data_IF_124250379255
#
_entry.id   IF_124250379255
#
_cell.length_a   1.000
_cell.length_b   1.000
_cell.length_c   1.000
_cell.angle_alpha   90.00
_cell.angle_beta   90.00
_cell.angle_gamma   90.00
#
_symmetry.space_group_name_H-M   'P 1'
#
loop_
_entity.id
_entity.type
_entity.pdbx_description
1 polymer ?
#
# COMPACT_ATOMS: atom_id res chain seq x y z
N UNK A 1 3.67 -4.90 13.96
CA UNK A 1 3.92 -4.58 12.58
C UNK A 1 2.86 -5.43 11.60
N UNK A 2 3.05 -5.12 9.81
CA UNK A 2 2.24 -6.08 9.14
C UNK A 2 2.56 -6.18 7.53
N UNK A 3 1.62 -6.41 6.52
CA UNK A 3 1.96 -6.82 5.90
C UNK A 3 0.21 -6.29 4.85
N UNK A 4 0.74 -5.51 3.83
CA UNK A 4 -0.34 -5.64 2.89
C UNK A 4 -0.19 -5.66 1.39
N UNK A 5 -1.10 -6.89 0.93
CA UNK A 5 -0.74 -6.73 -0.22
C UNK A 5 -1.53 -6.17 -1.31
N UNK A 6 -1.26 -5.13 -2.45
CA UNK A 6 -2.12 -4.94 -3.40
C UNK A 6 -1.31 -4.67 -4.74
N UNK A 7 -2.53 -4.68 -6.04
CA UNK A 7 -2.31 -5.05 -7.19
C UNK A 7 -2.27 -3.37 -7.74
N UNK A 8 -1.31 -2.91 -8.56
CA UNK A 8 -1.64 -1.76 -9.57
C UNK A 8 -1.05 -2.15 -10.52
N UNK A 9 -1.47 -0.69 -11.65
CA UNK A 9 -0.68 -0.92 -12.65
C UNK A 9 0.24 0.25 -12.48
N UNK A 10 1.36 -0.32 -12.94
CA UNK A 10 3.10 0.43 -12.53
C UNK A 10 3.53 0.91 -14.24
N UNK A 11 4.37 1.82 -14.04
CA UNK A 11 5.70 2.25 -14.96
C UNK A 11 6.51 2.70 -14.50
N UNK A 12 7.80 2.78 -15.13
CA UNK A 12 8.63 3.09 -15.01
C UNK A 12 8.74 5.46 -15.21
N UNK A 13 9.09 5.66 -13.81
CA UNK A 13 8.99 7.55 -13.79
C UNK A 13 10.03 7.94 -14.53
N UNK A 14 10.27 8.62 -15.67
CA UNK A 14 11.36 9.05 -16.55
C UNK A 14 11.57 10.36 -16.17
N UNK A 15 11.03 11.30 -15.20
CA UNK A 15 11.25 12.49 -14.88
C UNK A 15 11.17 12.80 -13.90
N UNK A 16 11.94 13.95 -12.88
CA UNK A 16 12.26 14.25 -11.80
C UNK A 16 12.75 13.09 -10.45
N UNK A 17 13.51 12.40 -10.95
CA UNK A 17 14.61 10.93 -10.73
C UNK A 17 16.09 11.36 -10.69
N UNK A 18 16.40 10.61 -9.63
CA UNK A 18 18.25 10.68 -10.13
C UNK A 18 18.64 10.08 -11.46
N UNK A 19 19.48 10.79 -12.04
CA UNK A 19 19.98 10.03 -13.22
C UNK A 19 20.35 8.08 -13.41
N UNK A 20 20.07 8.00 -14.09
CA UNK A 20 20.02 6.33 -14.13
C UNK A 20 19.74 5.15 -12.92
N UNK A 21 18.78 5.98 -12.11
CA UNK A 21 18.14 4.84 -11.53
C UNK A 21 16.42 4.65 -12.02
N UNK A 22 16.53 3.22 -11.48
CA UNK A 22 15.05 2.79 -11.62
C UNK A 22 14.26 3.43 -10.55
N UNK A 23 12.78 3.83 -11.13
CA UNK A 23 11.72 4.34 -9.86
C UNK A 23 10.47 4.06 -11.27
N UNK A 24 9.37 3.48 -10.03
CA UNK A 24 7.91 2.96 -10.88
C UNK A 24 7.23 3.95 -9.95
N UNK A 25 6.09 4.47 -10.68
CA UNK A 25 4.87 5.47 -10.26
C UNK A 25 3.68 4.31 -10.39
N UNK A 26 2.38 4.29 -9.72
CA UNK A 26 1.33 4.24 -9.71
C UNK A 26 0.67 4.88 -11.25
N UNK A 27 0.20 4.14 -11.98
CA UNK A 27 -0.37 4.78 -13.27
C UNK A 27 -2.19 5.39 -12.70
N UNK A 28 -2.64 4.31 -11.99
CA UNK A 28 -4.18 4.62 -11.78
C UNK A 28 -4.33 4.16 -10.01
N UNK A 29 -3.65 4.61 -9.13
CA UNK A 29 -4.24 4.49 -7.92
C UNK A 29 -5.32 4.20 -7.40
N UNK A 30 -5.52 3.05 -6.58
CA UNK A 30 -7.17 2.45 -6.06
C UNK A 30 -8.27 2.53 -7.14
N UNK A 31 -8.07 1.16 -7.88
CA UNK A 31 -9.15 0.93 -8.86
C UNK A 31 -10.83 0.73 -8.65
N UNK A 32 -10.73 0.75 -7.78
CA UNK A 32 -12.38 0.79 -6.91
C UNK A 32 -12.70 2.21 -7.03
N UNK A 33 -12.00 3.00 -6.79
CA UNK A 33 -12.80 4.69 -7.56
C UNK A 33 -12.62 4.75 -8.77
N UNK A 34 -13.15 5.37 -10.19
CA UNK A 34 -13.05 5.63 -10.94
C UNK A 34 -12.73 7.54 -10.75
N UNK A 35 -11.55 8.28 -11.71
CA UNK A 35 -10.63 9.09 -10.94
C UNK A 35 -11.46 10.77 -10.56
N UNK A 36 -12.74 10.62 -10.73
CA UNK A 36 -13.59 11.91 -10.42
C UNK A 36 -14.16 11.45 -8.96
N UNK A 37 -14.22 10.20 -8.42
CA UNK A 37 -14.83 9.70 -7.24
C UNK A 37 -14.02 9.46 -6.05
N UNK A 38 -12.28 9.78 -6.15
CA UNK A 38 -11.57 9.73 -5.62
C UNK A 38 -12.05 10.29 -3.90
N UNK A 39 -11.73 9.71 -2.56
CA UNK A 39 -12.08 10.89 -1.63
C UNK A 39 -10.89 11.83 -1.64
N UNK A 40 -12.24 13.16 -1.89
CA UNK A 40 -11.31 14.54 -1.86
C UNK A 40 -9.83 15.10 -0.95
N UNK A 41 -9.07 15.46 -0.94
CA UNK A 41 -8.02 15.42 -0.65
C UNK A 41 -7.03 14.38 -0.34
N UNK A 42 -6.79 13.53 -1.22
CA UNK A 42 -6.01 12.30 -1.08
C UNK A 42 -4.79 12.34 -2.04
N UNK A 43 -3.38 12.69 -1.74
CA UNK A 43 -2.70 12.68 -3.07
C UNK A 43 -2.00 11.25 -3.10
N UNK A 44 -2.47 10.53 -4.06
CA UNK A 44 -1.96 8.99 -4.14
C UNK A 44 -0.34 8.99 -4.74
N UNK A 45 0.23 9.94 -4.82
CA UNK A 45 1.38 9.95 -5.26
C UNK A 45 2.69 9.52 -4.43
N UNK A 46 2.21 8.08 -4.74
CA UNK A 46 3.11 6.50 -4.35
C UNK A 46 4.06 6.48 -5.70
N UNK A 47 5.68 6.78 -5.35
CA UNK A 47 6.59 6.09 -6.29
C UNK A 47 7.28 4.87 -5.36
N UNK A 48 8.34 4.74 -6.21
CA UNK A 48 8.76 3.19 -5.96
C UNK A 48 10.01 3.42 -6.41
N UNK A 49 11.39 3.43 -5.75
CA UNK A 49 12.67 3.82 -6.37
C UNK A 49 13.07 2.48 -5.85
N UNK A 50 13.45 1.67 -6.85
CA UNK A 50 14.19 0.34 -6.61
C UNK A 50 15.61 -0.06 -6.67
N UNK A 51 15.64 -0.77 -5.37
CA UNK A 51 16.55 -1.49 -4.83
C UNK A 51 17.79 -2.34 -5.06
N UNK A 52 19.02 -1.92 -5.57
CA UNK A 52 20.18 -3.59 -6.12
C UNK A 52 19.73 -4.28 -4.92
N UNK A 53 19.34 -4.12 -3.34
CA UNK A 53 19.17 -5.36 -2.53
C UNK A 53 18.08 -5.37 -1.81
N UNK A 54 17.70 -6.63 -1.33
CA UNK A 54 16.74 -6.56 -0.21
C UNK A 54 17.07 -6.28 1.12
N UNK A 55 16.73 -5.19 1.82
CA UNK A 55 16.92 -4.74 2.89
C UNK A 55 15.70 -4.68 3.87
N UNK A 56 16.21 -5.31 5.72
CA UNK A 56 15.16 -5.54 6.12
C UNK A 56 13.82 -4.05 6.37
N UNK A 57 12.78 -4.58 6.84
CA UNK A 57 11.51 -3.52 7.18
C UNK A 57 12.31 -2.75 8.15
N UNK A 58 12.79 -3.19 9.12
CA UNK A 58 13.40 -2.51 10.41
C UNK A 58 14.53 -1.49 9.56
N UNK A 59 15.55 -1.80 8.74
CA UNK A 59 16.65 -1.24 8.21
C UNK A 59 16.17 -0.03 7.62
N UNK A 60 14.48 -0.51 6.92
CA UNK A 60 14.32 0.86 5.79
C UNK A 60 13.51 1.77 7.15
N UNK A 61 12.66 1.55 7.84
CA UNK A 61 12.24 2.61 9.10
C UNK A 61 13.52 2.88 9.97
N UNK A 62 14.52 2.53 10.21
CA UNK A 62 15.26 3.50 10.65
C UNK A 62 16.27 4.27 9.63
N UNK A 63 16.43 4.11 8.65
CA UNK A 63 16.79 4.96 7.41
C UNK A 63 15.89 6.01 7.00
N UNK A 64 14.41 5.82 6.84
CA UNK A 64 13.55 6.54 6.86
C UNK A 64 13.59 7.73 8.66
N UNK A 65 13.40 7.14 9.48
CA UNK A 65 13.35 7.79 10.39
C UNK A 65 14.75 8.80 10.59
N UNK A 66 15.55 8.54 10.56
CA UNK A 66 17.35 9.36 10.14
C UNK A 66 16.81 10.01 9.58
N UNK A 67 16.32 10.21 7.35
CA UNK A 67 16.56 11.37 7.23
C UNK A 67 15.23 12.39 7.29
N UNK A 68 14.42 11.90 8.25
CA UNK A 68 13.30 12.68 8.66
C UNK A 68 13.54 13.82 9.66
N UNK A 69 14.94 13.65 10.23
CA UNK A 69 15.98 15.05 11.28
C UNK A 69 16.42 15.77 10.59
N UNK A 70 16.46 15.52 9.46
CA UNK A 70 17.56 16.64 8.36
C UNK A 70 16.60 16.93 7.08
N UNK A 71 15.75 16.25 6.10
CA UNK A 71 15.05 16.56 5.54
C UNK A 71 13.91 17.57 5.46
N UNK A 72 13.36 18.12 4.93
CA UNK A 72 12.56 20.02 5.19
C UNK A 72 11.47 19.56 5.17
N UNK A 73 11.14 18.48 4.26
CA UNK A 73 9.32 17.62 3.76
C UNK A 73 9.33 16.60 4.57
N UNK A 74 8.12 16.86 4.89
CA UNK A 74 6.99 15.69 5.38
C UNK A 74 7.68 13.96 4.09
N UNK A 75 7.36 13.25 4.51
CA UNK A 75 7.47 11.93 3.72
C UNK A 75 7.07 10.82 4.74
N UNK A 76 6.94 9.68 3.93
CA UNK A 76 6.78 8.08 4.32
C UNK A 76 7.87 8.05 3.77
N UNK A 77 8.28 6.65 4.14
CA UNK A 77 9.30 5.52 3.85
C UNK A 77 8.80 4.27 4.08
N UNK A 78 8.16 3.16 3.55
CA UNK A 78 8.18 1.94 4.06
C UNK A 78 8.70 0.73 2.84
N UNK A 79 9.51 -0.43 3.49
CA UNK A 79 9.63 -1.51 2.59
C UNK A 79 8.86 -2.37 1.89
N UNK A 80 8.85 -2.09 0.32
CA UNK A 80 8.27 -2.78 -0.69
C UNK A 80 9.06 -3.87 -1.50
N UNK A 81 8.19 -4.72 -1.88
CA UNK A 81 8.28 -5.82 -2.84
C UNK A 81 7.47 -5.38 -4.02
N UNK A 82 7.75 -5.92 -4.98
CA UNK A 82 6.74 -5.71 -6.78
C UNK A 82 7.27 -6.92 -7.56
N UNK A 83 6.20 -7.45 -7.55
CA UNK A 83 6.22 -8.57 -8.60
C UNK A 83 5.49 -8.27 -9.36
N UNK A 84 6.25 -7.97 -10.89
CA UNK A 84 5.76 -7.80 -12.45
C UNK A 84 6.23 -9.08 -13.39
N UNK A 85 5.51 -9.37 -13.81
CA UNK A 85 5.61 -10.66 -14.97
C UNK A 85 6.68 -11.60 -14.21
N UNK A 86 6.74 -11.86 -13.10
CA UNK A 86 7.57 -12.95 -12.57
C UNK A 86 8.95 -12.13 -11.95
N UNK A 87 9.24 -11.10 -12.53
CA UNK A 87 10.64 -10.38 -11.96
C UNK A 87 9.78 -9.56 -10.45
N UNK A 88 11.02 -10.17 -9.86
CA UNK A 88 10.72 -9.60 -8.32
C UNK A 88 11.95 -8.42 -7.94
N UNK A 89 11.36 -7.27 -8.13
CA UNK A 89 11.54 -5.31 -7.72
C UNK A 89 11.89 -5.41 -6.25
N UNK A 90 12.65 -5.13 -5.66
CA UNK A 90 12.85 -4.42 -4.03
C UNK A 90 12.76 -3.03 -3.95
N UNK A 91 11.81 -2.63 -2.67
CA UNK A 91 11.93 -0.92 -3.51
C UNK A 91 11.72 -0.18 -1.80
N UNK A 92 11.52 1.13 -2.17
CA UNK A 92 10.94 1.93 -0.77
C UNK A 92 9.62 2.68 -1.52
N UNK A 93 8.50 2.23 -0.86
CA UNK A 93 7.25 3.46 -1.27
C UNK A 93 8.00 4.66 -0.63
N UNK A 94 7.53 5.27 -1.42
CA UNK A 94 7.79 6.59 -1.09
C UNK A 94 6.41 7.58 -1.18
N UNK A 95 5.88 8.22 -0.30
CA UNK A 95 4.65 9.00 -0.36
C UNK A 95 4.67 10.34 0.45
N UNK A 96 3.38 10.93 0.67
CA UNK A 96 3.15 12.16 1.16
C UNK A 96 4.68 13.11 1.35
N UNK A 97 5.32 13.53 0.31
CA UNK A 97 6.46 14.59 -0.05
C UNK A 97 6.06 15.67 -0.76
N UNK A 98 4.56 15.28 -1.10
CA UNK A 98 4.34 16.85 -1.71
C UNK A 98 4.50 16.92 -3.56
N UNK A 99 5.45 17.66 -3.59
CA UNK A 99 5.82 17.97 -4.70
C UNK A 99 7.27 16.79 -5.51
N UNK A 100 6.74 16.18 -6.59
CA UNK A 100 7.96 15.00 -7.38
C UNK A 100 9.10 15.59 -7.50
N UNK A 101 9.19 17.27 -8.02
CA UNK A 101 10.57 17.77 -7.82
C UNK A 101 11.50 17.27 -6.47
N UNK A 102 10.88 16.91 -5.41
CA UNK A 102 11.69 16.98 -4.74
C UNK A 102 12.28 15.04 -4.21
N UNK A 103 11.61 14.42 -4.75
CA UNK A 103 12.03 12.85 -5.16
C UNK A 103 13.36 12.61 -5.49
N UNK A 104 14.32 13.81 -6.66
CA UNK A 104 15.48 13.34 -6.12
C UNK A 104 16.54 13.47 -4.93
N UNK A 105 15.88 14.59 -4.37
CA UNK A 105 16.59 14.91 -2.95
C UNK A 105 16.60 13.67 -2.09
N UNK A 106 15.25 13.08 -1.84
CA UNK A 106 14.83 11.69 -1.26
C UNK A 106 15.84 10.67 -1.64
N UNK A 107 16.01 9.99 -3.06
CA UNK A 107 16.93 9.41 -3.26
C UNK A 107 18.59 9.85 -3.23
N UNK A 108 19.02 11.27 -3.26
CA UNK A 108 20.07 11.51 -2.23
C UNK A 108 20.18 11.45 -0.79
N UNK A 109 19.43 11.29 0.23
CA UNK A 109 19.44 11.35 1.13
C UNK A 109 19.28 9.80 1.76
N UNK A 110 18.46 8.63 0.96
CA UNK A 110 18.64 7.80 1.07
C UNK A 110 19.97 6.61 0.47
N UNK A 111 20.63 7.34 -0.40
CA UNK A 111 21.69 7.22 -1.03
C UNK A 111 23.54 7.50 0.27
N UNK A 112 23.36 8.35 0.80
CA UNK A 112 23.89 8.85 1.94
C UNK A 112 23.71 8.15 3.02
N UNK A 113 22.62 7.38 3.15
CA UNK A 113 22.16 6.26 4.01
C UNK A 113 22.78 4.83 3.76
N UNK A 114 23.51 5.00 2.54
CA UNK A 114 23.95 3.52 2.17
C UNK A 114 22.93 2.35 1.29
N UNK A 115 21.65 3.24 0.77
CA UNK A 115 20.95 2.23 -0.05
C UNK A 115 21.62 2.51 -1.65
N UNK A 116 21.83 1.61 -2.61
CA UNK A 116 21.61 1.42 -3.64
C UNK A 116 20.62 1.22 -4.36
N UNK A 117 20.25 2.49 -5.42
CA UNK A 117 18.98 2.12 -6.38
C UNK A 117 19.64 1.29 -7.51
N UNK A 118 18.76 0.52 -8.28
CA UNK A 118 18.77 -0.33 -9.35
C UNK A 118 18.99 0.51 -10.50
N UNK A 119 19.81 0.07 -11.58
CA UNK A 119 19.86 1.11 -13.06
C UNK A 119 18.60 1.20 -13.59
N UNK A 120 18.27 2.33 -14.63
CA UNK A 120 17.11 2.54 -15.13
C UNK A 120 16.86 1.15 -16.24
N UNK A 121 15.84 0.76 -16.52
CA UNK A 121 15.03 0.12 -17.34
C UNK A 121 13.71 0.07 -17.72
N UNK A 122 13.27 0.01 -18.83
CA UNK A 122 11.58 0.26 -18.96
C UNK A 122 11.04 -1.16 -18.46
N UNK A 123 9.89 -0.56 -17.47
CA UNK A 123 9.42 -1.45 -17.21
C UNK A 123 7.64 -1.01 -16.97
N UNK A 124 6.81 -1.45 -17.06
CA UNK A 124 5.38 -1.30 -17.37
C UNK A 124 4.71 -2.88 -17.15
N UNK A 125 3.50 -2.67 -16.83
CA UNK A 125 2.62 -3.90 -16.23
C UNK A 125 1.88 -3.68 -15.03
N UNK A 126 1.24 -4.61 -14.57
CA UNK A 126 0.51 -4.61 -13.42
C UNK A 126 1.27 -6.16 -12.23
N UNK A 127 1.74 -4.93 -11.24
CA UNK A 127 2.65 -5.22 -10.29
C UNK A 127 1.71 -5.62 -8.42
N UNK A 128 2.07 -6.84 -8.56
CA UNK A 128 1.61 -7.01 -7.36
C UNK A 128 2.34 -6.57 -6.74
N UNK A 129 1.94 -5.60 -5.07
CA UNK A 129 2.86 -5.00 -4.23
C UNK A 129 2.61 -5.35 -2.72
N UNK A 130 3.51 -5.73 -2.62
CA UNK A 130 3.50 -6.23 -0.84
C UNK A 130 4.72 -5.23 0.09
N UNK A 131 3.73 -4.34 0.93
CA UNK A 131 4.20 -3.54 1.63
C UNK A 131 4.44 -3.72 3.28
N UNK A 132 5.73 -3.65 4.04
CA UNK A 132 5.96 -3.84 5.01
C UNK A 132 5.98 -2.59 6.24
N UNK A 133 4.59 -2.62 6.63
CA UNK A 133 4.55 -1.50 7.48
C UNK A 133 4.28 -1.59 8.62
N UNK A 134 4.53 -0.59 9.41
CA UNK A 134 4.08 -0.69 11.54
C UNK A 134 2.60 -0.03 10.95
N UNK A 135 1.95 -0.52 12.01
CA UNK A 135 0.52 0.05 12.40
C UNK A 135 0.30 0.42 13.46
N UNK A 136 -0.44 1.47 13.37
CA UNK A 136 -1.20 2.01 14.90
C UNK A 136 -2.59 1.99 14.53
N UNK A 137 -3.54 1.35 15.32
CA UNK A 137 -4.95 1.06 15.17
C UNK A 137 -5.22 0.96 16.32
N UNK A 138 -7.03 1.58 15.94
CA UNK A 138 -7.94 1.78 17.51
C UNK A 138 -8.98 0.75 16.90
N UNK A 139 -9.36 0.01 17.70
CA UNK A 139 -10.37 -1.15 17.60
C UNK A 139 -11.89 0.08 17.39
N UNK A 140 -12.91 0.02 16.66
CA UNK A 140 -14.09 0.12 16.27
C UNK A 140 -15.20 -0.95 16.99
N UNK A 141 -14.82 -2.05 16.86
CA UNK A 141 -15.95 -3.05 17.01
C UNK A 141 -14.88 -4.32 16.81
N UNK A 142 -15.93 -5.25 16.93
CA UNK A 142 -15.39 -6.76 17.44
C UNK A 142 -14.58 -7.00 15.86
N UNK A 143 -13.20 -7.09 15.69
CA UNK A 143 -12.58 -7.29 14.68
C UNK A 143 -12.67 -6.19 13.24
N UNK A 144 -13.11 -5.04 13.57
CA UNK A 144 -12.78 -4.06 13.06
C UNK A 144 -11.71 -2.98 13.21
N UNK A 145 -10.65 -2.28 12.58
CA UNK A 145 -10.17 -1.29 13.28
C UNK A 145 -10.18 -0.35 11.82
N UNK A 146 -9.41 0.98 12.60
CA UNK A 146 -8.78 1.85 11.75
C UNK A 146 -8.05 2.16 12.34
N UNK A 147 -6.98 2.69 10.75
CA UNK A 147 -5.96 3.33 10.88
C UNK A 147 -5.53 4.43 11.62
N UNK A 148 -4.68 5.04 12.10
CA UNK A 148 -4.69 5.87 13.22
C UNK A 148 -4.00 7.11 12.41
N UNK A 149 -2.58 6.73 11.46
CA UNK A 149 -1.91 7.30 10.52
C UNK A 149 -2.83 7.29 9.09
N UNK A 150 -3.74 6.86 8.98
CA UNK A 150 -3.97 6.96 7.35
C UNK A 150 -5.90 6.62 7.82
N UNK A 151 -6.41 8.10 7.86
CA UNK A 151 -8.08 7.88 8.55
C UNK A 151 -9.06 7.49 7.83
N UNK A 152 -8.42 7.03 6.55
CA UNK A 152 -9.19 6.68 5.28
C UNK A 152 -9.19 5.08 5.14
N UNK A 153 -8.78 4.94 5.73
CA UNK A 153 -8.04 3.04 5.90
C UNK A 153 -8.89 2.23 7.08
N UNK A 154 -9.29 1.15 6.57
CA UNK A 154 -10.05 0.48 7.99
C UNK A 154 -9.11 -0.79 7.63
N UNK A 155 -9.51 -1.77 8.60
CA UNK A 155 -9.31 -3.47 8.47
C UNK A 155 -10.43 -4.10 9.19
N UNK A 156 -10.45 -4.70 8.02
CA UNK A 156 -11.80 -6.30 8.48
C UNK A 156 -10.92 -7.64 8.96
N UNK A 157 -11.34 -8.25 10.47
CA UNK A 157 -10.83 -9.53 10.21
C UNK A 157 -11.26 -10.31 9.71
N UNK A 158 -10.88 -11.87 9.12
CA UNK A 158 -11.24 -12.58 8.15
C UNK A 158 -10.71 -13.90 9.27
N UNK A 159 -11.15 -14.50 8.97
CA UNK A 159 -10.33 -16.62 9.83
C UNK A 159 -9.52 -16.85 9.29
N UNK A 160 -9.07 -16.82 8.00
CA UNK A 160 -8.12 -17.47 7.23
C UNK A 160 -7.38 -16.78 6.65
N UNK A 161 -6.18 -16.84 5.94
CA UNK A 161 -5.42 -16.27 5.06
C UNK A 161 -6.14 -16.55 3.58
N UNK A 162 -5.82 -15.67 2.29
CA UNK A 162 -6.53 -15.93 1.50
C UNK A 162 -5.63 -15.71 0.12
N UNK A 163 -5.98 -16.77 -0.99
CA UNK A 163 -5.02 -16.45 -2.22
C UNK A 163 -5.78 -15.34 -2.96
N UNK A 164 -4.81 -14.41 -3.38
CA UNK A 164 -5.05 -13.45 -4.72
C UNK A 164 -6.10 -13.50 -5.51
N UNK A 165 -6.44 -14.98 -5.87
CA UNK A 165 -7.56 -15.26 -6.74
C UNK A 165 -9.03 -15.61 -6.06
N UNK A 166 -8.44 -15.84 -4.94
CA UNK A 166 -10.00 -15.90 -3.87
C UNK A 166 -10.38 -14.46 -3.65
N UNK A 167 -8.96 -14.15 -2.38
CA UNK A 167 -9.87 -12.54 -2.55
C UNK A 167 -10.36 -11.40 -3.60
N UNK A 168 -9.42 -11.66 -4.94
CA UNK A 168 -10.48 -10.82 -5.88
C UNK A 168 -11.81 -10.96 -6.06
N UNK A 169 -11.70 -12.79 -6.00
CA UNK A 169 -13.25 -13.17 -6.67
C UNK A 169 -14.44 -12.88 -5.69
N UNK A 170 -13.93 -13.32 -4.35
CA UNK A 170 -14.57 -12.74 -2.97
C UNK A 170 -14.98 -10.95 -3.31
N UNK A 171 -13.77 -10.27 -3.23
CA UNK A 171 -14.16 -8.79 -2.87
C UNK A 171 -15.55 -8.61 -4.75
N UNK A 172 -15.71 -8.50 -5.72
CA UNK A 172 -15.67 -8.52 -6.68
C UNK A 172 -17.41 -8.98 -6.48
N UNK A 173 -17.64 -10.23 -5.99
CA UNK A 173 -18.96 -10.38 -5.76
C UNK A 173 -19.54 -9.50 -4.57
N UNK A 174 -18.83 -9.15 -3.73
CA UNK A 174 -19.28 -8.58 -2.52
C UNK A 174 -19.19 -6.81 -3.45
N UNK A 175 -18.86 -6.61 -4.10
CA UNK A 175 -19.33 -4.86 -4.69
C UNK A 175 -20.38 -5.34 -5.64
N UNK A 176 -20.51 -6.12 -6.07
CA UNK A 176 -21.83 -6.37 -7.06
C UNK A 176 -22.88 -6.36 -6.01
N UNK A 177 -22.49 -6.98 -4.92
CA UNK A 177 -24.55 -7.23 -4.06
C UNK A 177 -24.34 -5.71 -2.75
N UNK A 178 -22.92 -4.80 -2.77
CA UNK A 178 -23.68 -3.98 -2.02
C UNK A 178 -23.69 -2.46 -2.96
N UNK A 179 -24.75 -2.47 -3.10
CA UNK A 179 -25.52 -0.57 -3.61
C UNK A 179 -25.06 0.29 -2.65
N UNK A 180 -24.41 1.37 -3.56
CA UNK A 180 -24.06 2.87 -3.32
C UNK A 180 -22.91 2.21 -2.49
N UNK A 181 -22.30 1.32 -1.65
CA UNK A 181 -20.86 1.34 -1.24
C UNK A 181 -19.31 1.37 -2.20
N UNK A 182 -19.02 2.73 -2.36
CA UNK A 182 -17.70 3.00 -2.85
C UNK A 182 -16.50 2.25 -2.14
N UNK A 183 -15.95 1.51 -2.29
CA UNK A 183 -14.49 1.04 -1.60
C UNK A 183 -13.36 0.47 -2.27
N UNK A 184 -12.01 0.59 -2.22
CA UNK A 184 -11.16 -0.07 -2.50
C UNK A 184 -10.29 -1.12 -1.50
N UNK A 185 -10.29 -2.19 -1.96
CA UNK A 185 -9.83 -3.34 -1.28
C UNK A 185 -8.64 -3.90 -1.36
N UNK A 186 -7.76 -4.66 -0.28
CA UNK A 186 -6.33 -5.28 -0.56
C UNK A 186 -5.89 -6.17 0.63
N UNK A 187 -5.40 -7.47 0.36
CA UNK A 187 -5.34 -8.21 1.73
C UNK A 187 -4.12 -7.38 2.57
N UNK A 188 -4.17 -8.15 3.81
CA UNK A 188 -3.33 -8.01 4.91
C UNK A 188 -2.98 -8.85 5.84
N UNK A 189 -1.99 -8.39 6.70
CA UNK A 189 -2.24 -9.52 7.71
C UNK A 189 -1.26 -8.66 8.79
N UNK A 190 -1.36 -8.58 9.85
CA UNK A 190 -1.35 -7.81 11.05
C UNK A 190 -0.60 -8.32 12.19
N UNK A 191 1.07 -8.39 12.80
CA UNK A 191 1.46 -9.24 13.42
C UNK A 191 1.59 -8.86 14.57
N UNK A 192 0.45 -9.35 15.65
CA UNK A 192 0.62 -8.80 17.01
C UNK A 192 1.20 -10.19 17.45
N UNK A 193 0.59 -10.85 18.74
CA UNK A 193 1.27 -11.87 18.99
C UNK A 193 1.06 -13.17 18.33
N UNK A 194 -0.29 -13.16 17.64
CA UNK A 194 -0.22 -14.09 16.51
C UNK A 194 -0.26 -12.90 15.46
N UNK A 195 -0.89 -13.95 14.36
CA UNK A 195 -1.27 -13.11 12.86
C UNK A 195 -2.32 -13.05 12.65
N UNK A 196 -2.57 -11.92 12.30
CA UNK A 196 -4.21 -11.60 12.67
C UNK A 196 -4.74 -11.49 10.81
N UNK A 197 -5.04 -12.08 9.90
CA UNK A 197 -5.39 -11.65 8.67
C UNK A 197 -6.46 -11.04 8.49
N UNK A 198 -6.46 -10.37 7.73
CA UNK A 198 -7.51 -8.96 7.48
C UNK A 198 -7.66 -8.60 6.00
N UNK A 199 -8.74 -7.87 5.73
CA UNK A 199 -8.60 -7.14 4.61
C UNK A 199 -8.78 -5.59 4.58
N UNK A 200 -8.35 -4.81 4.28
CA UNK A 200 -7.61 -3.39 4.23
C UNK A 200 -9.25 -2.88 3.22
N UNK A 201 -9.77 -2.09 3.67
CA UNK A 201 -10.74 -1.66 3.11
C UNK A 201 -9.93 0.28 2.84
N UNK A 202 -10.35 0.87 1.84
CA UNK A 202 -10.21 2.40 1.57
C UNK A 202 -11.40 2.94 1.13
N UNK A 203 -11.92 3.73 2.11
CA UNK A 203 -12.93 4.12 2.06
C UNK A 203 -13.43 5.38 2.75
N UNK A 204 -14.14 6.63 1.81
CA UNK A 204 -14.95 7.91 2.95
C UNK A 204 -15.94 7.58 3.58
N UNK A 205 -15.85 8.16 4.59
CA UNK A 205 -16.79 8.55 5.69
C UNK A 205 -17.52 6.93 6.05
N UNK A 206 -17.25 6.31 5.85
CA UNK A 206 -17.39 4.93 6.63
C UNK A 206 -18.06 4.61 8.37
N UNK A 207 -19.26 4.63 8.41
CA UNK A 207 -19.72 4.26 9.43
C UNK A 207 -19.46 2.69 10.04
N UNK A 208 -19.12 2.18 11.41
CA UNK A 208 -19.14 0.94 11.98
C UNK A 208 -19.93 0.32 11.41
N UNK A 209 -21.60 0.68 11.33
CA UNK A 209 -22.89 -0.20 10.30
C UNK A 209 -21.95 -0.64 9.30
N UNK A 210 -21.34 0.27 8.27
CA UNK A 210 -21.15 -0.20 6.72
C UNK A 210 -19.95 -0.90 6.48
N UNK A 211 -18.97 -0.92 7.81
CA UNK A 211 -17.50 -1.73 7.67
C UNK A 211 -18.43 -3.48 8.55
N UNK A 212 -19.12 -3.29 9.24
CA UNK A 212 -19.58 -4.44 9.78
C UNK A 212 -20.55 -5.36 8.58
N UNK A 213 -21.20 -4.45 7.62
CA UNK A 213 -22.05 -5.20 6.39
C UNK A 213 -21.15 -6.09 5.68
N UNK A 214 -19.81 -5.15 5.69
CA UNK A 214 -18.91 -5.42 4.52
C UNK A 214 -18.08 -6.82 5.15
N UNK A 215 -17.98 -6.83 6.28
CA UNK A 215 -16.58 -7.83 7.33
C UNK A 215 -18.08 -8.83 6.37
N UNK A 216 -19.21 -8.64 7.52
CA UNK A 216 -20.49 -10.17 7.32
C UNK A 216 -20.04 -10.74 5.80
N UNK A 217 -20.63 -10.14 4.88
CA UNK A 217 -20.24 -10.27 3.66
C UNK A 217 -18.89 -11.53 3.19
N UNK A 218 -17.95 -11.00 3.16
CA UNK A 218 -16.46 -11.39 3.23
C UNK A 218 -16.83 -12.89 4.09
N UNK A 219 -17.17 -12.68 5.37
CA UNK A 219 -17.42 -14.02 6.19
C UNK A 219 -18.52 -15.15 5.71
N UNK A 220 -19.13 -14.26 4.99
CA UNK A 220 -20.57 -15.47 4.08
C UNK A 220 -20.28 -15.91 2.95
N UNK A 221 -18.92 -15.42 2.61
CA UNK A 221 -18.95 -15.51 0.85
C UNK A 221 -17.40 -16.57 1.29
N UNK A 222 -16.55 -16.06 2.47
CA UNK A 222 -15.90 -17.25 2.91
C UNK A 222 -16.54 -18.54 3.45
N UNK A 223 -17.46 -18.82 3.55
CA UNK A 223 -18.06 -20.07 4.48
C UNK A 223 -18.27 -21.03 3.08
N UNK A 224 -18.27 -20.39 1.73
CA UNK A 224 -18.63 -21.20 0.25
C UNK A 224 -16.97 -22.04 -0.06
N UNK A 225 -15.97 -21.61 0.82
CA UNK A 225 -14.84 -22.43 0.14
C UNK A 225 -14.38 -23.04 1.58
#
# INVERSE_FOLDING_TARGET
>A
MGSIAKVEKLETLDSNILENTLVLEEVEPFPGYHGANLPSGYNPTAVYPIIKKKYSSIKIIRITQEIRKYFKHGFDGTAASICINNDVYNAIRLRNFGDLKILPELQRSYMYEGIKFLNKKSVKGDGVIELKKHFELEALGEGIYKDLEDPLMYYLRIPRHLSWQVFFEITTSIRHNLDNLNFDAALGSIYLKDIIDVVRIFAKDMELGDLSKIRQQYLDELRKY
#
